data_IF_785478715246
#
_entry.id   IF_785478715246
#
_cell.length_a   1.000
_cell.length_b   1.000
_cell.length_c   1.000
_cell.angle_alpha   90.00
_cell.angle_beta   90.00
_cell.angle_gamma   90.00
#
_symmetry.space_group_name_H-M   'P 1'
#
loop_
_entity.id
_entity.type
_entity.pdbx_description
1 polymer ?
#
# COMPACT_ATOMS: atom_id res chain seq x y z
N UNK A 1 2.34 -18.00 -10.22
CA UNK A 1 3.07 -18.93 -9.39
C UNK A 1 4.73 -18.09 -8.92
N UNK A 2 5.36 -18.32 -8.42
CA UNK A 2 6.98 -17.82 -8.24
C UNK A 2 8.03 -18.68 -8.37
N UNK A 3 8.53 -19.08 -9.61
CA UNK A 3 8.98 -20.14 -9.57
C UNK A 3 10.34 -20.35 -9.22
N UNK A 4 11.14 -19.00 -8.71
CA UNK A 4 12.41 -18.97 -7.80
C UNK A 4 12.12 -19.65 -6.75
N UNK A 5 11.13 -19.25 -6.01
CA UNK A 5 10.47 -20.17 -4.62
C UNK A 5 10.51 -21.59 -5.19
N UNK A 6 10.22 -22.77 -6.03
CA UNK A 6 10.28 -24.04 -6.32
C UNK A 6 12.04 -24.50 -6.41
N UNK A 7 13.24 -23.46 -6.95
CA UNK A 7 14.16 -23.15 -6.90
C UNK A 7 14.75 -23.29 -5.70
N UNK A 8 14.50 -22.86 -4.38
CA UNK A 8 14.88 -22.38 -3.45
C UNK A 8 14.62 -23.98 -2.43
N UNK A 9 13.60 -24.48 -2.89
CA UNK A 9 13.53 -25.88 -2.61
C UNK A 9 14.15 -27.12 -2.48
N UNK A 10 14.73 -26.84 -3.88
CA UNK A 10 15.21 -28.35 -4.71
C UNK A 10 16.54 -28.57 -3.93
N UNK A 11 17.14 -28.73 -3.01
CA UNK A 11 17.82 -28.82 -2.30
C UNK A 11 17.90 -30.37 -2.06
N UNK A 12 17.28 -30.93 -2.35
CA UNK A 12 16.74 -32.65 -2.03
C UNK A 12 16.06 -33.16 -3.21
N UNK A 13 17.18 -33.84 -3.96
CA UNK A 13 16.83 -35.31 -4.77
C UNK A 13 15.73 -35.90 -4.68
N UNK A 14 14.56 -35.89 -3.94
CA UNK A 14 13.13 -36.24 -3.66
C UNK A 14 12.26 -35.07 -4.34
N UNK A 15 12.77 -33.91 -4.80
CA UNK A 15 11.58 -33.13 -5.61
C UNK A 15 11.18 -32.91 -7.07
N UNK A 16 11.84 -33.93 -7.80
CA UNK A 16 12.16 -34.02 -9.26
C UNK A 16 10.37 -34.44 -9.62
N UNK A 17 9.00 -34.98 -8.94
CA UNK A 17 7.81 -35.82 -9.40
C UNK A 17 7.43 -34.57 -9.11
N UNK A 18 7.54 -33.21 -8.06
CA UNK A 18 6.84 -32.23 -7.67
C UNK A 18 7.46 -30.87 -9.09
N UNK A 19 8.83 -30.87 -9.14
CA UNK A 19 8.92 -30.03 -10.63
C UNK A 19 8.33 -30.69 -11.91
N UNK A 20 8.34 -31.40 -12.03
CA UNK A 20 7.07 -32.21 -12.83
C UNK A 20 6.22 -31.72 -12.96
N UNK A 21 5.67 -32.11 -12.03
CA UNK A 21 3.60 -31.63 -11.91
C UNK A 21 3.59 -29.77 -11.66
N UNK A 22 4.94 -29.17 -12.00
CA UNK A 22 4.92 -27.64 -12.35
C UNK A 22 5.19 -27.52 -13.36
N UNK A 23 5.99 -28.21 -14.55
CA UNK A 23 6.17 -27.72 -15.24
C UNK A 23 5.20 -28.33 -16.31
N UNK A 24 4.29 -29.17 -16.05
CA UNK A 24 2.73 -29.46 -16.62
C UNK A 24 1.46 -28.34 -16.40
N UNK A 25 1.32 -28.04 -15.42
CA UNK A 25 0.68 -26.42 -14.81
C UNK A 25 1.06 -25.53 -15.59
N UNK A 26 2.30 -25.22 -15.63
CA UNK A 26 2.57 -23.87 -16.89
C UNK A 26 2.56 -23.91 -17.88
N UNK A 27 2.62 -24.86 -18.68
CA UNK A 27 2.08 -25.90 -20.22
C UNK A 27 0.46 -25.44 -19.85
N UNK A 28 0.05 -25.83 -19.55
CA UNK A 28 -1.40 -26.06 -19.36
C UNK A 28 -2.08 -24.26 -18.86
N UNK A 29 -1.36 -23.54 -18.21
CA UNK A 29 -1.32 -21.96 -18.33
C UNK A 29 -1.18 -21.33 -19.53
N UNK A 30 -0.29 -21.53 -20.41
CA UNK A 30 0.35 -20.92 -21.43
C UNK A 30 1.30 -19.83 -20.76
N UNK A 31 1.91 -20.48 -19.74
CA UNK A 31 3.38 -19.71 -18.76
C UNK A 31 4.66 -20.31 -19.37
N UNK A 32 4.68 -19.85 -20.75
CA UNK A 32 6.14 -20.27 -21.89
C UNK A 32 7.25 -19.98 -20.94
N UNK A 33 7.14 -19.05 -20.22
CA UNK A 33 8.77 -19.11 -19.75
C UNK A 33 8.29 -19.80 -18.28
N UNK A 34 7.85 -19.81 -17.86
CA UNK A 34 7.62 -20.93 -16.42
C UNK A 34 8.24 -21.79 -17.15
N UNK A 35 7.37 -22.71 -18.01
CA UNK A 35 7.93 -23.86 -18.46
C UNK A 35 9.33 -24.24 -18.97
N UNK A 36 9.94 -23.27 -19.86
CA UNK A 36 11.35 -23.40 -20.21
C UNK A 36 12.06 -23.39 -19.25
N UNK A 37 11.99 -22.22 -18.21
CA UNK A 37 12.80 -22.49 -16.88
C UNK A 37 12.74 -23.20 -16.20
N UNK A 38 11.52 -24.22 -15.96
CA UNK A 38 11.42 -25.48 -15.30
C UNK A 38 12.14 -26.67 -15.91
N UNK A 39 11.76 -26.92 -17.25
CA UNK A 39 12.54 -27.50 -17.95
C UNK A 39 13.96 -27.32 -18.38
N UNK A 40 14.87 -26.70 -18.01
CA UNK A 40 15.97 -25.92 -17.83
C UNK A 40 16.92 -26.59 -16.91
N UNK A 41 15.83 -26.36 -15.57
CA UNK A 41 15.80 -27.55 -14.15
C UNK A 41 16.45 -28.93 -14.01
N UNK A 42 14.92 -29.22 -14.91
CA UNK A 42 14.93 -30.40 -15.50
C UNK A 42 16.93 -31.22 -15.38
N UNK A 43 16.84 -30.60 -16.69
CA UNK A 43 17.73 -30.84 -17.77
C UNK A 43 18.94 -30.88 -16.69
N UNK A 44 19.23 -30.02 -16.07
CA UNK A 44 20.44 -29.79 -15.09
C UNK A 44 20.33 -30.66 -14.04
N UNK A 45 19.17 -31.55 -13.49
CA UNK A 45 19.25 -32.48 -12.29
C UNK A 45 19.22 -33.71 -12.84
N UNK A 46 19.45 -34.02 -14.00
CA UNK A 46 19.78 -34.99 -15.34
C UNK A 46 20.94 -35.01 -15.60
N UNK A 47 21.45 -33.58 -16.18
CA UNK A 47 23.49 -33.49 -16.11
C UNK A 47 24.15 -33.85 -14.43
N UNK A 48 23.44 -34.20 -13.53
CA UNK A 48 24.16 -34.09 -12.12
C UNK A 48 24.88 -33.14 -11.75
N UNK A 49 23.94 -31.70 -12.28
CA UNK A 49 25.04 -30.19 -12.16
C UNK A 49 24.09 -29.97 -10.61
N UNK A 50 24.96 -29.23 -9.37
CA UNK A 50 25.07 -29.20 -8.15
C UNK A 50 23.91 -28.14 -8.75
N UNK A 51 22.43 -28.21 -7.98
CA UNK A 51 21.32 -27.10 -8.17
C UNK A 51 21.68 -25.25 -7.82
N UNK A 52 22.35 -25.52 -7.03
CA UNK A 52 23.13 -24.16 -6.31
C UNK A 52 24.24 -23.47 -7.80
N UNK A 53 24.63 -24.35 -8.55
CA UNK A 53 25.34 -23.52 -9.81
C UNK A 53 24.35 -23.22 -10.71
N UNK A 54 22.91 -23.87 -10.78
CA UNK A 54 22.25 -23.29 -11.88
C UNK A 54 21.63 -21.68 -11.02
N UNK A 55 21.15 -22.25 -10.08
CA UNK A 55 20.65 -21.29 -9.62
C UNK A 55 21.00 -19.46 -9.56
N UNK A 56 22.53 -19.68 -9.21
CA UNK A 56 23.48 -18.72 -8.90
C UNK A 56 23.65 -17.86 -10.51
N UNK A 57 23.60 -19.04 -11.62
CA UNK A 57 23.59 -18.41 -12.80
C UNK A 57 21.92 -17.69 -13.57
N UNK A 58 21.31 -18.48 -12.94
CA UNK A 58 19.24 -17.31 -13.11
C UNK A 58 20.04 -16.27 -12.91
N UNK A 59 20.51 -16.22 -11.26
CA UNK A 59 20.09 -14.93 -10.25
C UNK A 59 20.85 -13.66 -11.21
N UNK A 60 22.45 -14.38 -12.15
CA UNK A 60 23.13 -13.66 -12.65
C UNK A 60 22.51 -13.11 -13.86
N UNK A 61 22.39 -13.80 -14.59
CA UNK A 61 21.63 -13.42 -15.87
C UNK A 61 19.86 -13.00 -15.38
N UNK A 62 19.55 -12.57 -14.57
CA UNK A 62 18.34 -11.95 -14.12
C UNK A 62 18.14 -11.08 -15.01
N UNK A 63 17.16 -10.84 -16.16
CA UNK A 63 16.89 -10.00 -16.74
C UNK A 63 16.79 -8.61 -15.97
N UNK A 64 17.26 -7.55 -15.83
CA UNK A 64 16.58 -6.38 -15.02
C UNK A 64 15.42 -5.79 -15.86
N UNK A 65 14.41 -6.18 -15.34
CA UNK A 65 13.24 -5.73 -16.60
C UNK A 65 13.41 -4.34 -15.47
N UNK A 66 13.79 -3.38 -16.39
CA UNK A 66 13.34 -1.77 -16.20
C UNK A 66 12.14 -2.28 -17.07
N UNK A 67 10.79 -1.93 -16.29
CA UNK A 67 10.13 -1.65 -16.74
C UNK A 67 10.03 -0.17 -16.59
N UNK A 68 9.95 -0.05 -17.98
CA UNK A 68 9.80 1.33 -18.83
C UNK A 68 8.34 1.23 -18.29
N UNK A 69 8.09 1.91 -17.16
CA UNK A 69 6.07 2.40 -17.28
C UNK A 69 6.07 3.00 -18.04
N UNK A 70 5.41 2.97 -19.14
CA UNK A 70 4.78 3.80 -20.22
C UNK A 70 4.07 4.90 -19.10
N UNK A 71 4.14 6.15 -20.40
CA UNK A 71 3.43 7.21 -19.12
C UNK A 71 1.71 7.11 -19.22
N UNK A 72 1.86 7.20 -18.04
CA UNK A 72 -0.17 6.72 -17.41
C UNK A 72 -0.90 7.91 -18.52
N UNK A 73 -1.73 7.66 -19.37
CA UNK A 73 -2.46 8.62 -20.17
C UNK A 73 -3.35 9.54 -19.43
N UNK A 74 -3.44 10.64 -19.39
CA UNK A 74 -4.34 11.44 -18.47
C UNK A 74 -5.77 11.17 -18.28
N UNK A 75 -6.63 10.16 -18.70
CA UNK A 75 -7.74 9.36 -18.79
C UNK A 75 -7.21 8.27 -17.59
N UNK A 76 -6.48 7.79 -17.41
CA UNK A 76 -5.97 6.83 -15.98
C UNK A 76 -5.52 7.30 -15.24
N UNK A 77 -4.47 8.67 -15.32
CA UNK A 77 -4.36 9.44 -14.60
C UNK A 77 -5.44 10.02 -13.37
N UNK A 78 -6.61 10.35 -13.75
CA UNK A 78 -7.81 10.40 -13.35
C UNK A 78 -8.40 9.63 -12.26
N UNK A 79 -8.42 8.65 -12.77
CA UNK A 79 -8.67 7.32 -12.21
C UNK A 79 -7.81 6.48 -11.25
N UNK A 80 -7.08 6.75 -11.29
CA UNK A 80 -5.81 6.18 -10.56
C UNK A 80 -5.56 6.91 -9.33
N UNK A 81 -5.97 8.78 -9.27
CA UNK A 81 -6.23 9.45 -8.72
C UNK A 81 -6.73 9.53 -7.61
N UNK A 82 -8.26 9.15 -8.74
CA UNK A 82 -9.80 8.74 -7.57
C UNK A 82 -9.90 7.20 -6.10
N UNK A 83 -8.69 6.24 -7.16
CA UNK A 83 -8.19 5.26 -6.31
C UNK A 83 -7.53 5.47 -5.23
N UNK A 84 -6.55 6.21 -5.31
CA UNK A 84 -5.58 6.82 -4.17
C UNK A 84 -6.64 7.81 -3.28
N UNK A 85 -7.17 8.58 -3.66
CA UNK A 85 -8.05 8.95 -2.64
C UNK A 85 -9.03 8.69 -1.95
N UNK A 86 -9.90 7.38 -3.05
CA UNK A 86 -10.45 6.73 -1.97
C UNK A 86 -9.78 5.86 -0.77
N UNK A 87 -8.67 5.30 -0.99
CA UNK A 87 -7.72 4.45 -0.32
C UNK A 87 -7.44 5.67 0.90
N UNK A 88 -7.03 6.90 0.58
CA UNK A 88 -6.59 7.85 1.49
C UNK A 88 -7.71 7.69 2.47
N UNK A 89 -8.89 7.80 2.16
CA UNK A 89 -10.26 8.41 2.79
C UNK A 89 -10.36 7.35 3.66
N UNK A 90 -10.33 5.92 2.93
CA UNK A 90 -10.72 4.55 3.98
C UNK A 90 -9.40 4.18 5.30
N UNK A 91 -8.12 4.33 4.85
CA UNK A 91 -7.25 5.08 5.61
C UNK A 91 -7.41 5.85 7.02
N UNK A 92 -7.87 7.23 6.64
CA UNK A 92 -8.25 7.79 7.61
C UNK A 92 -9.59 7.67 8.59
N UNK A 93 -10.75 6.96 7.23
CA UNK A 93 -11.25 6.64 8.60
C UNK A 93 -11.33 5.59 9.70
N UNK A 94 -10.22 4.74 9.56
CA UNK A 94 -9.77 3.25 10.23
C UNK A 94 -9.04 4.10 11.46
N UNK A 95 -7.86 5.60 10.86
CA UNK A 95 -6.68 5.49 11.60
C UNK A 95 -7.49 6.44 12.83
N UNK A 96 -8.35 7.17 12.16
CA UNK A 96 -8.96 8.68 13.10
C UNK A 96 -10.85 8.42 13.13
N UNK A 97 -11.09 7.79 13.74
CA UNK A 97 -13.18 7.59 13.52
C UNK A 97 -13.38 8.76 13.92
N UNK A 98 -14.77 9.30 13.71
CA UNK A 98 -15.56 10.43 13.76
C UNK A 98 -15.82 10.70 15.44
N UNK A 99 -15.44 11.53 15.99
CA UNK A 99 -15.17 11.82 17.11
C UNK A 99 -13.99 11.66 17.95
N UNK A 100 -12.95 11.06 17.75
CA UNK A 100 -11.77 10.83 17.78
C UNK A 100 -10.63 12.21 18.13
N UNK A 101 -11.10 12.62 17.48
CA UNK A 101 -9.98 14.39 17.48
C UNK A 101 -10.81 15.04 18.95
N UNK A 102 -9.98 15.48 19.12
CA UNK A 102 -10.23 16.28 21.21
C UNK A 102 -10.93 17.44 20.82
N UNK A 103 -10.83 18.33 19.83
CA UNK A 103 -11.82 19.41 19.28
C UNK A 103 -13.33 19.07 18.64
N UNK A 104 -13.47 17.49 18.37
CA UNK A 104 -14.92 16.83 17.50
C UNK A 104 -15.40 16.85 18.75
N UNK A 105 -14.93 16.63 19.80
CA UNK A 105 -16.03 16.80 21.61
C UNK A 105 -16.34 17.72 22.45
N UNK A 106 -15.48 18.92 21.44
CA UNK A 106 -16.00 20.64 21.69
C UNK A 106 -16.65 21.33 20.68
N UNK A 107 -17.14 20.47 20.00
CA UNK A 107 -17.69 21.36 18.35
C UNK A 107 -18.54 22.11 18.66
N UNK A 108 -20.01 22.12 19.24
CA UNK A 108 -20.83 22.89 19.30
C UNK A 108 -20.47 24.08 20.31
N UNK A 109 -19.52 24.00 21.31
CA UNK A 109 -19.40 24.87 22.20
C UNK A 109 -18.45 25.68 21.53
N UNK A 110 -17.51 24.87 20.75
CA UNK A 110 -16.40 26.47 19.60
C UNK A 110 -17.29 26.90 18.88
N UNK A 111 -17.89 26.11 18.33
CA UNK A 111 -19.24 26.88 17.10
C UNK A 111 -19.92 28.26 17.81
N UNK A 112 -20.83 27.59 19.00
CA UNK A 112 -21.51 28.97 19.76
C UNK A 112 -20.10 30.19 20.39
N UNK A 113 -19.67 29.74 20.75
CA UNK A 113 -17.83 31.05 21.07
C UNK A 113 -18.04 31.71 19.83
N UNK A 114 -17.67 31.04 18.69
CA UNK A 114 -17.39 31.93 17.58
C UNK A 114 -18.89 32.79 16.39
N UNK A 115 -19.79 31.80 17.07
CA UNK A 115 -21.10 32.76 16.67
C UNK A 115 -21.37 33.81 17.36
N UNK A 116 -20.54 33.84 18.69
CA UNK A 116 -21.04 35.04 19.60
C UNK A 116 -19.59 36.21 19.52
N UNK A 117 -18.81 35.97 18.39
CA UNK A 117 -17.89 36.69 18.42
C UNK A 117 -16.61 36.65 18.80
N UNK A 118 -16.53 35.55 19.65
CA UNK A 118 -15.41 35.30 19.73
C UNK A 118 -13.85 34.75 18.79
N UNK A 119 -12.61 35.74 18.95
CA UNK A 119 -11.99 35.37 17.95
C UNK A 119 -11.19 34.35 18.47
N UNK A 120 -10.27 33.58 17.33
CA UNK A 120 -9.87 31.99 17.12
C UNK A 120 -9.21 32.22 18.46
N UNK A 121 -8.43 32.63 19.24
CA UNK A 121 -7.38 33.02 19.86
C UNK A 121 -8.29 33.49 21.49
N UNK A 122 -9.24 33.68 21.61
CA UNK A 122 -10.37 33.62 22.42
C UNK A 122 -10.68 32.35 22.68
N UNK A 123 -10.81 31.78 21.27
CA UNK A 123 -11.83 30.17 21.55
C UNK A 123 -10.21 29.30 21.93
N UNK A 124 -9.50 29.74 21.48
CA UNK A 124 -7.82 28.65 22.30
C UNK A 124 -7.86 29.36 23.70
N UNK A 125 -7.78 29.84 24.38
CA UNK A 125 -7.54 30.58 26.01
C UNK A 125 -8.85 30.30 26.76
N UNK A 126 -10.22 29.99 25.83
CA UNK A 126 -11.13 28.90 26.53
C UNK A 126 -10.70 27.33 26.70
N UNK A 127 -10.52 27.10 25.35
CA UNK A 127 -9.87 25.78 25.43
C UNK A 127 -8.98 24.90 26.21
N UNK A 128 -8.42 25.99 26.88
CA UNK A 128 -7.02 25.74 27.53
C UNK A 128 -7.32 26.15 28.97
N UNK A 129 -8.19 26.94 29.07
CA UNK A 129 -8.53 27.76 30.33
C UNK A 129 -9.85 26.43 31.52
N UNK A 130 -10.62 25.86 30.33
CA UNK A 130 -12.02 25.62 30.50
C UNK A 130 -12.24 24.27 30.32
N UNK A 131 -11.06 23.64 29.21
CA UNK A 131 -11.16 21.85 29.06
C UNK A 131 -9.59 21.49 29.15
N UNK A 132 -9.04 22.23 29.59
CA UNK A 132 -7.68 22.00 29.88
C UNK A 132 -6.78 21.14 28.52
N UNK A 133 -7.41 21.70 27.34
CA UNK A 133 -7.19 21.03 26.00
C UNK A 133 -5.62 22.87 25.21
N UNK A 134 -4.93 21.83 25.54
CA UNK A 134 -3.63 22.66 24.93
C UNK A 134 -3.60 22.72 23.24
N UNK A 135 -4.29 23.93 22.22
CA UNK A 135 -3.98 23.21 21.11
C UNK A 135 -3.80 25.07 20.43
N UNK A 136 -2.94 25.37 19.11
CA UNK A 136 -2.59 26.01 18.86
C UNK A 136 -3.72 27.17 17.61
N UNK A 137 -3.61 28.04 17.69
CA UNK A 137 -4.99 28.84 17.16
C UNK A 137 -4.95 28.74 15.49
N UNK A 138 -3.58 27.92 14.69
CA UNK A 138 -4.25 27.57 13.49
C UNK A 138 -4.63 26.39 13.18
N UNK A 139 -4.99 25.59 14.65
CA UNK A 139 -5.79 24.30 14.65
C UNK A 139 -7.32 24.94 14.61
N UNK A 140 -7.59 25.67 15.56
CA UNK A 140 -8.92 26.42 15.90
C UNK A 140 -9.28 26.83 14.31
N UNK A 141 -8.57 27.86 13.99
CA UNK A 141 -8.83 28.37 12.43
C UNK A 141 -9.05 27.33 11.94
N UNK A 142 -8.37 26.35 11.65
CA UNK A 142 -8.92 24.78 10.47
C UNK A 142 -10.38 24.13 10.82
N UNK A 143 -10.15 24.35 12.33
CA UNK A 143 -11.49 23.72 12.70
C UNK A 143 -12.63 24.44 12.04
N UNK A 144 -12.29 25.74 12.45
CA UNK A 144 -13.51 26.79 11.95
C UNK A 144 -14.01 26.71 10.71
N UNK A 145 -12.93 26.82 10.08
CA UNK A 145 -13.13 26.65 8.24
C UNK A 145 -13.59 25.43 8.03
N UNK A 146 -13.33 24.44 8.09
CA UNK A 146 -13.77 23.06 7.95
C UNK A 146 -15.54 22.79 8.53
N UNK A 147 -16.09 23.58 9.81
CA UNK A 147 -17.32 23.32 9.95
C UNK A 147 -17.91 24.85 9.43
N UNK A 148 -17.45 26.17 8.92
CA UNK A 148 -18.23 27.08 8.38
C UNK A 148 -19.21 26.85 7.22
N UNK A 149 -18.17 25.83 6.41
CA UNK A 149 -19.06 25.64 5.64
C UNK A 149 -20.31 24.68 5.35
N UNK A 150 -20.44 24.01 6.69
CA UNK A 150 -21.28 23.28 6.81
C UNK A 150 -22.92 23.78 7.29
N UNK A 151 -22.49 25.36 7.90
CA UNK A 151 -23.84 26.23 7.95
C UNK A 151 -24.25 27.27 7.04
N UNK A 152 -24.18 26.86 5.31
CA UNK A 152 -24.28 27.53 4.55
C UNK A 152 -25.37 26.84 3.80
#
# INVERSE_FOLDING_TARGET
MNPYKVLRHAKNSQLRPQLQRTYDLALNRGDDLAAEMISACLSALQAGDAPEALARRIRRDRPIRKRIREPLSDEQAVTELADVQQSRKIANERCNPPGSNKLDRYHQEILALHKNGASERDIEAWLRRKKNLSVHQSTVHRFLVKNKESNG
#
